data_IF_940873669036
#
_entry.id   IF_940873669036
#
_cell.length_a   1.000
_cell.length_b   1.000
_cell.length_c   1.000
_cell.angle_alpha   90.00
_cell.angle_beta   90.00
_cell.angle_gamma   90.00
#
_symmetry.space_group_name_H-M   'P 1'
#
loop_
_entity.id
_entity.type
_entity.pdbx_description
1 polymer ?
#
# COMPACT_ATOMS: atom_id res chain seq x y z
N UNK A 1 -23.67 1.92 -18.23
CA UNK A 1 -24.61 3.10 -17.85
C UNK A 1 -24.00 2.88 -16.45
N UNK A 2 -24.33 4.40 -15.53
CA UNK A 2 -23.30 4.30 -14.87
C UNK A 2 -23.60 4.47 -13.38
N UNK A 3 -23.21 3.58 -12.44
CA UNK A 3 -23.78 3.21 -11.03
C UNK A 3 -22.89 3.08 -9.90
N UNK A 4 -23.29 3.97 -8.81
CA UNK A 4 -23.06 3.89 -7.79
C UNK A 4 -23.20 2.72 -6.54
N UNK A 5 -22.70 2.06 -6.65
CA UNK A 5 -23.00 1.28 -5.42
C UNK A 5 -21.84 1.24 -4.00
N UNK A 6 -22.60 0.62 -2.98
CA UNK A 6 -21.50 0.86 -1.63
C UNK A 6 -21.73 -0.64 -0.77
N UNK A 7 -20.50 -0.71 -0.60
CA UNK A 7 -20.38 -2.20 -0.24
C UNK A 7 -20.75 -2.01 1.87
N UNK A 8 -22.01 -3.17 2.24
CA UNK A 8 -22.16 -3.01 3.42
C UNK A 8 -20.94 -3.99 4.19
N UNK A 9 -20.88 -3.07 5.47
CA UNK A 9 -20.12 -3.76 6.46
C UNK A 9 -20.64 -5.46 7.04
N UNK A 10 -20.10 -6.71 7.45
CA UNK A 10 -20.37 -7.85 8.07
C UNK A 10 -20.47 -8.99 7.11
N UNK A 11 -20.23 -9.86 7.67
CA UNK A 11 -19.83 -11.50 6.88
C UNK A 11 -20.62 -11.29 5.64
N UNK A 12 -21.63 -10.88 5.26
CA UNK A 12 -22.66 -11.09 4.14
C UNK A 12 -22.95 -9.69 3.73
N UNK A 13 -22.36 -8.39 4.04
CA UNK A 13 -22.41 -7.05 4.10
C UNK A 13 -23.06 -7.30 2.20
N UNK A 14 -24.47 -6.98 2.05
CA UNK A 14 -24.91 -6.82 0.34
C UNK A 14 -24.21 -5.33 -0.11
N UNK A 15 -24.40 -5.46 -1.63
CA UNK A 15 -24.36 -4.42 -2.27
C UNK A 15 -25.70 -3.90 -2.39
N UNK A 16 -25.51 -2.09 -2.13
CA UNK A 16 -26.73 -1.64 -2.26
C UNK A 16 -26.49 -0.26 -3.28
N UNK A 17 -27.49 -0.05 -4.06
CA UNK A 17 -27.36 1.20 -4.96
C UNK A 17 -27.31 2.32 -4.30
N UNK A 18 -26.71 3.25 -4.57
CA UNK A 18 -27.04 4.67 -3.82
C UNK A 18 -27.29 5.85 -5.57
N UNK A 19 -26.52 5.86 -5.92
CA UNK A 19 -26.48 6.72 -7.21
C UNK A 19 -26.80 6.04 -8.53
N UNK A 20 -27.41 6.63 -9.74
CA UNK A 20 -27.09 5.93 -10.93
C UNK A 20 -27.58 7.44 -11.99
N UNK A 21 -26.59 7.05 -12.93
CA UNK A 21 -26.69 7.93 -14.20
C UNK A 21 -25.64 9.18 -13.77
N UNK A 22 -24.58 8.92 -12.77
CA UNK A 22 -23.98 9.86 -12.53
C UNK A 22 -22.45 9.53 -12.97
N UNK A 23 -21.36 10.37 -13.23
CA UNK A 23 -19.64 9.93 -13.26
C UNK A 23 -19.33 10.33 -11.70
N UNK A 24 -18.72 9.60 -11.33
CA UNK A 24 -18.09 9.42 -9.71
C UNK A 24 -16.57 9.83 -9.89
N UNK A 25 -16.02 9.15 -10.74
CA UNK A 25 -14.40 9.34 -10.72
C UNK A 25 -14.27 8.92 -12.74
N UNK A 26 -13.00 10.16 -12.54
CA UNK A 26 -12.65 10.04 -14.09
C UNK A 26 -11.88 9.26 -14.13
N UNK A 27 -11.48 8.26 -15.64
CA UNK A 27 -10.29 7.55 -15.74
C UNK A 27 -8.66 8.14 -16.07
N UNK A 28 -7.96 7.75 -15.07
CA UNK A 28 -6.77 8.35 -15.26
C UNK A 28 -6.12 8.24 -16.70
N UNK A 29 -4.99 9.42 -17.33
CA UNK A 29 -4.73 9.23 -18.39
C UNK A 29 -3.54 8.90 -18.24
N UNK A 30 -2.53 8.05 -17.13
CA UNK A 30 -1.85 7.59 -17.11
C UNK A 30 -1.30 5.87 -16.48
N UNK A 31 -2.54 4.82 -17.17
CA UNK A 31 -2.76 4.03 -16.32
C UNK A 31 -2.12 2.78 -17.87
N UNK A 32 -1.14 3.58 -18.54
CA UNK A 32 -0.68 2.97 -20.37
C UNK A 32 0.39 1.75 -19.80
N UNK A 33 0.96 1.96 -18.22
CA UNK A 33 2.24 0.89 -18.48
C UNK A 33 2.18 0.57 -16.73
N UNK A 34 1.37 0.38 -16.44
CA UNK A 34 1.43 -0.35 -14.55
C UNK A 34 2.81 -0.74 -14.33
N UNK A 35 3.29 -0.83 -12.71
CA UNK A 35 4.66 -1.38 -12.22
C UNK A 35 3.87 -2.48 -11.73
N UNK A 36 4.18 -4.12 -11.78
CA UNK A 36 4.42 -4.63 -10.83
C UNK A 36 4.10 -4.64 -9.58
N UNK A 37 3.27 -5.00 -8.60
CA UNK A 37 3.71 -4.82 -7.07
C UNK A 37 4.60 -4.97 -6.52
N UNK A 38 5.51 -4.03 -6.03
CA UNK A 38 6.84 -4.00 -5.16
C UNK A 38 6.74 -3.29 -4.20
N UNK A 39 7.24 -3.75 -3.02
CA UNK A 39 7.00 -3.51 -1.66
C UNK A 39 8.39 -2.37 -1.51
N UNK A 40 9.61 -2.33 -2.72
CA UNK A 40 10.62 -1.63 -2.79
C UNK A 40 10.42 -0.39 -3.72
N UNK A 41 9.06 -0.82 -4.31
CA UNK A 41 9.47 0.56 -5.68
C UNK A 41 7.90 1.48 -5.09
N UNK A 42 8.63 2.91 -4.93
CA UNK A 42 7.87 3.58 -4.55
C UNK A 42 7.18 4.84 -6.11
N UNK A 43 6.08 4.14 -6.34
CA UNK A 43 5.74 4.86 -7.67
C UNK A 43 5.35 6.55 -7.47
N UNK A 44 6.24 7.43 -8.60
CA UNK A 44 5.64 8.58 -9.17
C UNK A 44 4.69 9.30 -9.01
N UNK A 45 4.12 9.94 -8.80
CA UNK A 45 2.55 10.81 -9.15
C UNK A 45 1.87 10.12 -10.35
N UNK A 46 2.42 9.69 -11.58
CA UNK A 46 2.34 9.56 -12.95
C UNK A 46 2.13 8.26 -13.08
N UNK A 47 2.03 7.38 -12.07
CA UNK A 47 2.38 5.65 -11.68
C UNK A 47 1.89 4.88 -11.03
N UNK A 48 1.15 3.82 -11.85
CA UNK A 48 0.57 2.82 -11.06
C UNK A 48 0.62 1.50 -10.61
N UNK A 49 0.48 0.78 -9.26
CA UNK A 49 1.11 -0.54 -9.85
C UNK A 49 -0.27 -0.93 -10.48
N UNK A 50 -0.31 -2.46 -11.22
CA UNK A 50 -0.71 -3.42 -11.61
C UNK A 50 -0.84 -4.69 -11.41
N UNK A 51 -2.09 -5.59 -11.04
CA UNK A 51 -1.90 -6.62 -11.29
C UNK A 51 -2.55 -7.46 -12.09
N UNK A 52 -2.48 -8.31 -13.04
CA UNK A 52 -2.80 -8.32 -14.22
C UNK A 52 -3.17 -9.51 -14.30
N UNK A 53 -4.22 -10.33 -14.85
CA UNK A 53 -5.09 -11.90 -14.66
C UNK A 53 -5.91 -11.63 -13.07
N UNK A 54 -6.61 -10.07 -12.62
CA UNK A 54 -6.61 -9.70 -11.76
C UNK A 54 -8.01 -11.10 -11.26
N UNK A 55 -9.06 -11.23 -12.17
CA UNK A 55 -10.08 -12.14 -11.85
C UNK A 55 -9.58 -13.80 -11.86
N UNK A 56 -8.39 -14.56 -12.09
CA UNK A 56 -7.99 -15.44 -11.45
C UNK A 56 -7.66 -15.71 -10.30
N UNK A 57 -7.33 -14.58 -9.14
CA UNK A 57 -6.27 -14.06 -8.02
C UNK A 57 -7.21 -14.84 -6.87
N UNK A 58 -6.95 -15.33 -6.07
CA UNK A 58 -8.04 -15.40 -4.64
C UNK A 58 -8.12 -14.48 -3.82
N UNK A 59 -7.91 -13.17 -4.21
CA UNK A 59 -8.52 -12.08 -3.39
C UNK A 59 -9.62 -10.78 -4.95
N UNK A 60 -9.70 -11.71 -5.91
CA UNK A 60 -10.64 -11.18 -6.69
C UNK A 60 -12.07 -10.91 -5.72
N UNK A 61 -13.49 -10.17 -5.55
CA UNK A 61 -14.52 -10.15 -5.89
C UNK A 61 -15.45 -10.29 -6.41
N UNK A 62 -16.16 -11.32 -5.86
CA UNK A 62 -17.46 -12.05 -6.98
C UNK A 62 -18.45 -10.74 -7.85
N UNK A 63 -18.07 -9.58 -7.63
CA UNK A 63 -18.98 -8.88 -8.41
C UNK A 63 -18.33 -8.51 -9.53
N UNK A 64 -16.58 -8.58 -9.68
CA UNK A 64 -15.56 -8.54 -10.40
C UNK A 64 -15.64 -9.49 -11.39
N UNK A 65 -16.32 -10.35 -11.25
CA UNK A 65 -16.80 -12.38 -12.01
C UNK A 65 -17.97 -12.38 -12.99
N UNK A 66 -19.06 -11.38 -12.31
CA UNK A 66 -20.46 -11.55 -12.65
C UNK A 66 -20.81 -10.55 -13.36
N UNK A 67 -21.29 -10.55 -14.46
CA UNK A 67 -21.92 -9.90 -15.34
C UNK A 67 -23.20 -8.50 -14.33
N UNK A 68 -22.97 -7.52 -14.37
CA UNK A 68 -23.19 -6.29 -13.85
C UNK A 68 -25.22 -6.11 -14.24
N UNK A 69 -25.41 -6.56 -13.23
CA UNK A 69 -26.72 -5.76 -13.39
C UNK A 69 -27.53 -5.25 -12.56
N UNK A 70 -27.89 -3.87 -12.91
CA UNK A 70 -28.31 -3.07 -11.64
C UNK A 70 -29.68 -3.70 -10.99
N UNK A 71 -30.55 -4.17 -11.81
CA UNK A 71 -31.34 -4.59 -10.63
C UNK A 71 -31.63 -5.54 -9.61
N UNK A 72 -30.31 -5.95 -9.70
CA UNK A 72 -30.20 -7.03 -8.55
C UNK A 72 -29.72 -6.34 -7.18
N UNK A 73 -29.81 -5.01 -7.37
CA UNK A 73 -28.92 -4.39 -6.29
C UNK A 73 -30.21 -3.44 -5.86
N UNK A 74 -30.51 -3.41 -4.50
CA UNK A 74 -31.55 -3.02 -3.40
C UNK A 74 -31.22 -1.32 -3.27
N UNK A 75 -32.17 -0.49 -3.65
CA UNK A 75 -31.71 1.04 -3.36
C UNK A 75 -31.47 1.13 -1.64
N UNK A 76 -30.50 1.93 -1.34
CA UNK A 76 -29.60 1.98 -0.01
C UNK A 76 -30.50 2.81 1.02
N UNK A 77 -31.40 2.13 2.09
CA UNK A 77 -31.50 2.92 2.90
C UNK A 77 -30.91 3.72 4.18
N UNK A 78 -31.54 4.67 4.36
CA UNK A 78 -30.61 5.88 5.83
C UNK A 78 -30.28 5.12 6.56
N UNK A 79 -30.75 4.64 7.46
CA UNK A 79 -30.07 3.12 8.62
C UNK A 79 -28.85 2.26 7.91
N UNK A 80 -28.62 2.31 6.55
CA UNK A 80 -27.07 1.49 6.50
C UNK A 80 -26.32 2.75 6.23
N UNK A 81 -26.33 3.68 5.79
CA UNK A 81 -24.93 4.93 5.70
C UNK A 81 -24.02 4.77 6.93
N UNK A 82 -24.41 3.78 8.17
CA UNK A 82 -23.32 3.80 9.35
C UNK A 82 -22.54 2.98 8.65
N UNK A 83 -23.34 1.65 8.46
CA UNK A 83 -22.66 0.48 8.18
C UNK A 83 -22.02 0.07 6.65
N UNK A 84 -21.56 1.12 6.09
CA UNK A 84 -20.77 1.24 4.85
C UNK A 84 -19.50 0.67 4.90
N UNK A 85 -18.71 0.15 4.29
CA UNK A 85 -17.18 -0.32 4.46
C UNK A 85 -16.33 0.24 3.09
N UNK A 86 -17.04 0.30 1.63
CA UNK A 86 -16.25 1.23 0.66
C UNK A 86 -17.42 1.48 -0.24
N UNK A 87 -16.95 2.33 -1.19
CA UNK A 87 -17.68 2.50 -2.62
C UNK A 87 -17.14 1.73 -3.58
N UNK A 88 -18.20 1.93 -4.65
CA UNK A 88 -17.53 0.23 -5.97
C UNK A 88 -18.95 1.53 -6.93
N UNK A 89 -17.76 2.22 -7.94
CA UNK A 89 -18.43 2.80 -8.87
C UNK A 89 -18.50 1.89 -10.32
N UNK A 90 -18.90 1.62 -10.78
CA UNK A 90 -19.44 1.08 -12.35
C UNK A 90 -19.77 1.74 -13.35
N UNK A 91 -18.56 2.24 -13.99
CA UNK A 91 -18.87 3.34 -15.40
C UNK A 91 -18.04 2.84 -16.36
N UNK A 92 -18.75 2.98 -17.78
CA UNK A 92 -18.73 3.01 -18.96
C UNK A 92 -18.56 1.69 -19.67
N UNK A 93 -19.11 0.84 -18.92
CA UNK A 93 -19.55 -0.65 -18.66
C UNK A 93 -18.30 -1.24 -18.77
N UNK A 94 -16.98 -0.96 -18.40
CA UNK A 94 -15.61 -1.57 -18.26
C UNK A 94 -15.25 -1.12 -16.84
N UNK A 95 -15.22 -0.32 -16.41
CA UNK A 95 -14.40 -0.05 -15.27
C UNK A 95 -15.11 0.04 -13.59
N UNK A 96 -14.32 -0.53 -12.95
CA UNK A 96 -14.68 -0.29 -11.67
C UNK A 96 -14.05 0.10 -10.79
N UNK A 97 -14.44 1.10 -10.02
CA UNK A 97 -13.61 2.51 -9.08
C UNK A 97 -14.18 1.70 -7.80
N UNK A 98 -13.04 1.93 -6.99
CA UNK A 98 -13.42 1.52 -5.54
C UNK A 98 -12.74 2.72 -4.51
N UNK A 99 -13.02 2.97 -3.95
CA UNK A 99 -13.25 4.05 -2.47
C UNK A 99 -13.21 3.22 -1.21
N UNK A 100 -12.52 2.87 -0.73
CA UNK A 100 -12.54 2.74 0.94
C UNK A 100 -13.19 3.82 1.72
N UNK A 101 -14.26 3.35 2.39
CA UNK A 101 -15.19 4.52 3.54
C UNK A 101 -14.35 3.87 5.24
N UNK A 102 -13.47 5.15 5.52
CA UNK A 102 -12.53 5.09 6.72
C UNK A 102 -13.76 5.82 7.48
N UNK A 103 -13.28 5.75 8.81
CA UNK A 103 -14.14 6.46 9.80
C UNK A 103 -14.05 8.45 9.77
N UNK A 104 -12.89 8.28 8.95
CA UNK A 104 -12.71 10.48 8.63
C UNK A 104 -13.28 10.34 7.40
N UNK A 105 -13.45 9.73 6.46
CA UNK A 105 -14.50 9.83 5.01
C UNK A 105 -16.01 9.52 5.18
N UNK A 106 -16.54 9.62 6.13
CA UNK A 106 -18.04 9.92 7.11
C UNK A 106 -17.87 11.26 8.24
N UNK A 107 -18.29 12.22 7.73
CA UNK A 107 -17.80 13.33 8.89
C UNK A 107 -19.36 13.24 9.07
N UNK A 108 -20.00 14.06 10.39
CA UNK A 108 -20.89 14.49 11.21
C UNK A 108 -20.32 15.99 11.70
N UNK A 109 -20.56 16.83 11.10
CA UNK A 109 -20.33 18.34 11.75
C UNK A 109 -21.25 19.17 10.81
N UNK A 110 -22.10 20.50 11.56
CA UNK A 110 -22.51 21.68 11.03
C UNK A 110 -21.88 22.21 9.69
N UNK A 111 -22.82 22.27 8.92
CA UNK A 111 -22.29 22.76 7.49
C UNK A 111 -23.68 23.56 6.67
N UNK A 112 -23.00 24.34 5.78
CA UNK A 112 -23.97 24.56 4.97
C UNK A 112 -23.43 24.53 3.34
N UNK A 113 -24.96 24.48 2.60
CA UNK A 113 -24.59 24.72 0.94
C UNK A 113 -24.50 26.25 0.61
N UNK A 114 -23.21 26.30 -0.02
CA UNK A 114 -23.13 27.76 -0.70
C UNK A 114 -24.01 27.80 -2.16
N UNK A 115 -25.15 28.33 -2.14
CA UNK A 115 -25.53 28.53 -3.06
C UNK A 115 -26.92 29.71 -3.25
N UNK A 116 -27.77 30.06 -4.07
CA UNK A 116 -28.79 31.08 -4.34
C UNK A 116 -29.46 30.52 -3.22
N UNK A 117 -29.57 30.10 -2.24
CA UNK A 117 -30.61 29.86 -1.19
C UNK A 117 -29.61 28.50 -0.15
N UNK A 118 -28.81 29.71 0.74
CA UNK A 118 -27.79 28.52 1.72
C UNK A 118 -29.15 27.78 2.50
N UNK A 119 -28.56 26.27 2.42
CA UNK A 119 -29.40 25.55 3.73
C UNK A 119 -28.16 25.18 4.80
N UNK A 120 -28.87 25.83 5.91
CA UNK A 120 -27.27 24.58 7.24
C UNK A 120 -28.05 23.07 7.25
N UNK A 121 -27.16 22.58 7.31
CA UNK A 121 -27.69 21.42 7.92
C UNK A 121 -26.69 20.71 9.05
N UNK A 122 -27.78 20.00 9.91
CA UNK A 122 -27.17 19.90 11.37
C UNK A 122 -27.04 18.35 11.75
N UNK A 123 -26.14 17.85 11.92
CA UNK A 123 -25.48 16.72 12.17
C UNK A 123 -25.93 15.62 10.98
N UNK A 124 -26.03 15.92 9.52
CA UNK A 124 -26.47 14.87 8.19
C UNK A 124 -24.88 14.31 8.32
N UNK A 125 -24.98 13.21 7.92
CA UNK A 125 -23.50 12.61 7.52
C UNK A 125 -23.31 13.03 5.93
N UNK A 126 -21.70 13.72 5.83
CA UNK A 126 -21.27 13.54 4.51
C UNK A 126 -20.35 12.51 4.19
N UNK A 127 -20.57 11.76 2.91
CA UNK A 127 -19.46 11.00 2.53
C UNK A 127 -18.60 11.91 1.23
N UNK A 128 -17.49 11.93 1.99
CA UNK A 128 -16.46 12.52 0.80
C UNK A 128 -16.42 11.46 -0.17
N UNK A 129 -16.06 11.94 -1.55
CA UNK A 129 -15.38 11.03 -2.33
C UNK A 129 -14.52 11.70 -3.20
N UNK A 130 -13.49 10.78 -3.15
CA UNK A 130 -11.81 11.49 -3.79
C UNK A 130 -11.66 11.58 -5.32
N UNK A 131 -11.03 12.64 -5.77
CA UNK A 131 -10.75 12.88 -6.97
C UNK A 131 -10.37 11.83 -7.75
N UNK A 132 -9.36 10.89 -6.63
CA UNK A 132 -8.82 9.81 -7.15
C UNK A 132 -9.37 8.19 -6.57
N UNK A 133 -9.95 7.55 -7.24
CA UNK A 133 -10.02 6.30 -6.36
C UNK A 133 -9.23 5.61 -5.88
N UNK A 134 -9.47 4.54 -4.60
CA UNK A 134 -8.13 3.49 -4.17
C UNK A 134 -7.93 2.57 -5.25
N UNK A 135 -8.61 2.02 -6.02
CA UNK A 135 -8.40 1.22 -7.39
C UNK A 135 -9.30 1.03 -8.35
N UNK A 136 -8.80 0.86 -10.00
CA UNK A 136 -9.38 0.90 -10.89
C UNK A 136 -9.14 -0.56 -11.30
N UNK A 137 -10.23 -0.98 -11.69
CA UNK A 137 -10.39 -2.42 -12.08
C UNK A 137 -10.81 -2.09 -13.91
N UNK A 138 -10.26 -2.80 -14.87
CA UNK A 138 -10.21 -2.73 -15.83
C UNK A 138 -10.78 -4.01 -16.05
N UNK A 139 -12.28 -4.18 -16.70
CA UNK A 139 -13.07 -5.88 -17.00
C UNK A 139 -12.21 -5.91 -18.49
N UNK A 140 -12.05 -5.11 -19.32
CA UNK A 140 -11.49 -5.72 -20.97
C UNK A 140 -10.20 -6.09 -20.57
N UNK A 141 -8.90 -5.79 -19.87
CA UNK A 141 -7.49 -5.97 -19.67
C UNK A 141 -7.26 -7.07 -18.95
N UNK A 142 -7.95 -7.47 -17.76
CA UNK A 142 -8.54 -7.88 -16.56
C UNK A 142 -7.04 -7.86 -15.51
N UNK A 143 -7.25 -5.92 -15.22
CA UNK A 143 -6.09 -5.43 -15.08
C UNK A 143 -6.48 -4.88 -13.40
N UNK A 144 -6.33 -5.32 -12.35
CA UNK A 144 -6.30 -4.04 -11.47
C UNK A 144 -5.33 -3.26 -10.75
N UNK A 145 -5.33 -1.59 -11.16
CA UNK A 145 -4.90 -0.66 -10.80
C UNK A 145 -4.71 0.13 -9.45
N UNK A 146 -3.70 0.51 -8.69
CA UNK A 146 -3.53 1.04 -7.26
C UNK A 146 -2.78 1.72 -7.34
N UNK A 147 -2.65 2.75 -6.52
CA UNK A 147 -1.48 3.52 -5.76
C UNK A 147 -0.89 2.92 -4.57
N UNK A 148 -1.64 2.38 -3.50
CA UNK A 148 -1.29 1.77 -2.17
C UNK A 148 -1.85 0.83 -2.27
N UNK A 149 -1.81 -0.21 -1.77
CA UNK A 149 -2.31 -1.53 -1.20
C UNK A 149 -2.81 -1.40 -0.16
N UNK A 150 -2.17 -0.66 0.78
CA UNK A 150 -2.83 -0.49 1.98
C UNK A 150 -4.39 0.20 2.00
N UNK A 151 -4.60 0.79 1.34
CA UNK A 151 -5.89 1.30 0.79
C UNK A 151 -6.75 -0.14 0.61
N UNK A 152 -6.31 -0.59 -0.30
CA UNK A 152 -7.25 -1.44 -0.93
C UNK A 152 -7.06 -2.97 -0.14
N UNK A 153 -6.48 -3.27 0.60
CA UNK A 153 -6.24 -4.59 1.56
C UNK A 153 -7.97 -4.33 2.45
N UNK A 154 -8.87 -4.14 2.63
CA UNK A 154 -10.00 -3.57 3.16
C UNK A 154 -11.04 -4.17 1.94
N UNK A 155 -10.44 -3.76 0.62
CA UNK A 155 -12.07 -3.69 -0.23
C UNK A 155 -11.52 -5.26 -0.69
N UNK A 156 -10.21 -5.72 -1.41
CA UNK A 156 -9.97 -7.29 -1.64
C UNK A 156 -9.54 -7.92 -0.76
N UNK A 157 -10.11 -8.53 0.10
CA UNK A 157 -9.57 -9.86 1.31
C UNK A 157 -8.54 -10.56 0.47
N UNK A 158 -7.27 -10.68 1.55
CA UNK A 158 -6.17 -11.58 1.24
C UNK A 158 -5.29 -10.91 0.15
N UNK A 159 -5.67 -9.55 -0.44
CA UNK A 159 -4.45 -9.26 -1.39
C UNK A 159 -2.73 -8.59 -0.18
N UNK A 160 -3.52 -8.41 0.99
CA UNK A 160 -2.54 -8.10 1.76
C UNK A 160 -1.72 -8.94 1.93
N UNK A 161 -1.64 -10.55 1.68
CA UNK A 161 -0.34 -11.36 1.32
C UNK A 161 0.84 -10.96 0.41
N UNK A 162 0.46 -10.05 -0.40
CA UNK A 162 1.39 -9.78 -1.54
C UNK A 162 2.31 -8.62 -1.05
N UNK A 163 2.03 -8.61 0.35
CA UNK A 163 2.74 -7.76 1.54
C UNK A 163 3.54 -8.56 1.92
N UNK A 164 5.09 -8.94 1.85
CA UNK A 164 5.96 -10.08 2.32
C UNK A 164 6.38 -8.99 3.56
N UNK A 165 5.84 -8.94 4.66
CA UNK A 165 5.86 -8.87 5.63
C UNK A 165 6.46 -9.62 6.81
N UNK A 166 7.87 -10.05 7.03
CA UNK A 166 8.72 -10.80 8.21
C UNK A 166 7.39 -11.75 9.18
N UNK A 167 7.84 -12.46 9.32
CA UNK A 167 7.35 -13.09 10.66
C UNK A 167 8.00 -13.08 11.85
N UNK A 168 7.35 -13.59 12.73
CA UNK A 168 8.32 -13.12 14.13
C UNK A 168 9.95 -14.28 13.94
N UNK A 169 9.29 -15.34 13.57
CA UNK A 169 10.68 -16.10 13.42
C UNK A 169 11.76 -15.95 12.37
N UNK A 170 11.17 -14.91 11.54
CA UNK A 170 12.02 -14.66 10.48
C UNK A 170 12.61 -13.08 10.52
N UNK A 171 11.85 -12.56 11.35
CA UNK A 171 12.72 -11.75 12.35
C UNK A 171 13.75 -11.73 13.34
N UNK A 172 13.77 -13.01 14.61
CA UNK A 172 14.47 -13.42 15.16
C UNK A 172 15.69 -14.16 14.49
N UNK A 173 15.30 -14.88 13.43
CA UNK A 173 16.52 -15.45 12.61
C UNK A 173 17.16 -14.17 12.25
N UNK A 174 16.72 -13.28 11.32
CA UNK A 174 17.65 -11.86 11.13
C UNK A 174 18.11 -11.34 11.93
N UNK A 175 17.90 -11.00 13.37
CA UNK A 175 18.49 -10.21 13.96
C UNK A 175 19.52 -11.35 15.13
N UNK A 176 19.52 -12.55 14.38
CA UNK A 176 20.89 -13.59 15.02
C UNK A 176 21.59 -13.91 14.09
N UNK A 177 22.18 -12.77 13.11
CA UNK A 177 22.77 -13.04 12.11
C UNK A 177 24.35 -12.40 12.95
N UNK A 178 25.05 -13.21 12.25
CA UNK A 178 26.51 -12.62 12.87
C UNK A 178 27.17 -11.39 12.74
N UNK A 179 26.18 -10.70 12.09
CA UNK A 179 26.71 -9.16 11.68
C UNK A 179 25.86 -8.39 12.11
N UNK A 180 25.33 -8.85 13.03
CA UNK A 180 24.16 -8.32 14.07
C UNK A 180 24.78 -8.23 15.86
N UNK A 181 24.95 -6.88 16.52
CA UNK A 181 24.70 -7.41 17.63
C UNK A 181 24.01 -6.78 18.69
N UNK A 182 22.87 -7.08 19.19
CA UNK A 182 21.87 -6.07 19.56
C UNK A 182 22.64 -5.58 20.76
N UNK A 183 22.18 -4.44 21.08
CA UNK A 183 22.55 -3.36 22.18
C UNK A 183 21.18 -3.24 22.94
N UNK A 184 21.22 -2.12 24.02
CA UNK A 184 20.00 -1.14 24.62
C UNK A 184 18.82 -2.43 25.11
N UNK A 185 18.85 -3.47 25.05
CA UNK A 185 17.58 -4.48 25.42
C UNK A 185 17.43 -4.54 24.14
N UNK A 186 17.41 -4.42 23.02
CA UNK A 186 16.34 -4.13 21.55
C UNK A 186 16.43 -5.97 20.91
N UNK A 187 15.15 -6.52 20.82
CA UNK A 187 14.73 -7.42 20.21
C UNK A 187 14.01 -7.68 19.46
N UNK A 188 13.63 -8.77 18.87
CA UNK A 188 12.50 -8.99 17.76
C UNK A 188 11.08 -8.42 18.18
N UNK A 189 10.98 -8.55 19.36
CA UNK A 189 9.54 -8.06 19.65
C UNK A 189 9.46 -6.35 19.94
N UNK A 190 10.58 -5.44 19.39
CA UNK A 190 10.37 -4.10 19.67
C UNK A 190 10.65 -3.88 17.99
N UNK A 191 10.81 -4.60 17.35
CA UNK A 191 11.13 -4.22 15.89
C UNK A 191 9.48 -4.30 15.26
N UNK A 192 9.45 -2.60 14.64
CA UNK A 192 8.21 -1.83 14.20
C UNK A 192 7.98 -2.77 13.12
N UNK A 193 6.21 -2.83 12.61
CA UNK A 193 5.46 -3.21 11.60
C UNK A 193 6.32 -2.82 10.23
N UNK A 194 6.74 -1.31 10.29
CA UNK A 194 7.69 -0.73 9.27
C UNK A 194 8.90 -1.55 8.81
N UNK A 195 10.05 -1.81 9.68
CA UNK A 195 10.93 -2.59 9.45
C UNK A 195 10.73 -3.74 9.39
N UNK A 196 9.89 -4.62 10.13
CA UNK A 196 9.40 -6.46 9.19
C UNK A 196 9.12 -6.61 8.00
N UNK A 197 8.66 -5.70 7.32
CA UNK A 197 8.34 -5.43 5.82
C UNK A 197 9.78 -5.42 5.13
N UNK A 198 10.59 -4.95 5.24
CA UNK A 198 12.15 -4.98 4.96
C UNK A 198 13.29 -6.12 5.13
N UNK A 199 12.61 -6.78 6.22
CA UNK A 199 14.00 -7.80 6.75
C UNK A 199 13.95 -9.28 6.02
N UNK A 200 12.76 -8.93 5.30
CA UNK A 200 13.02 -10.51 4.41
C UNK A 200 13.25 -10.01 2.92
N UNK A 201 13.41 -8.81 2.76
CA UNK A 201 13.90 -8.08 1.54
C UNK A 201 15.47 -7.62 1.83
N UNK A 202 15.91 -7.37 2.86
CA UNK A 202 17.46 -7.21 3.28
C UNK A 202 18.39 -8.95 3.79
N UNK A 203 16.93 -9.71 3.72
CA UNK A 203 17.40 -11.12 3.93
C UNK A 203 17.83 -11.42 2.65
N UNK A 204 16.95 -12.00 1.74
CA UNK A 204 17.09 -12.04 0.49
C UNK A 204 18.22 -11.94 -0.41
N UNK A 205 18.48 -10.37 -0.44
CA UNK A 205 19.52 -9.45 -0.58
C UNK A 205 20.66 -9.84 -0.27
N UNK A 206 20.93 -10.36 0.87
CA UNK A 206 22.07 -10.42 1.95
C UNK A 206 22.32 -11.95 1.50
N UNK A 207 21.26 -12.77 1.59
CA UNK A 207 21.90 -14.40 1.15
C UNK A 207 22.33 -14.80 -0.86
N UNK A 208 22.13 -13.26 -1.64
CA UNK A 208 22.65 -13.57 -2.61
C UNK A 208 23.81 -13.01 -2.71
N UNK A 209 24.37 -12.36 -1.61
CA UNK A 209 26.00 -12.56 -1.91
C UNK A 209 26.30 -13.05 -1.61
N UNK A 210 27.58 -13.19 -2.35
CA UNK A 210 28.99 -14.22 -2.39
C UNK A 210 30.21 -13.27 -1.41
N UNK A 211 30.93 -14.04 -0.97
CA UNK A 211 31.94 -13.62 0.05
C UNK A 211 32.58 -12.50 0.00
N UNK A 212 32.84 -12.63 -1.62
CA UNK A 212 33.59 -11.07 -1.36
C UNK A 212 32.43 -9.74 -1.68
N UNK A 213 31.02 -10.27 -1.92
CA UNK A 213 30.54 -8.89 -1.84
C UNK A 213 29.61 -8.57 0.02
N UNK A 214 30.19 -9.41 0.49
CA UNK A 214 29.41 -9.37 1.80
C UNK A 214 30.36 -8.59 2.48
N UNK A 215 32.31 -8.73 2.27
CA UNK A 215 33.30 -8.06 2.73
C UNK A 215 32.91 -6.54 2.16
N UNK A 216 32.66 -6.24 1.20
CA UNK A 216 32.32 -4.89 0.42
C UNK A 216 30.86 -4.46 1.22
N UNK A 217 29.92 -5.03 1.56
CA UNK A 217 28.47 -4.60 1.98
C UNK A 217 28.52 -4.00 3.22
N UNK A 218 29.85 -4.76 3.88
CA UNK A 218 30.13 -3.98 5.75
C UNK A 218 31.34 -2.33 5.32
N UNK A 219 32.10 -2.55 4.33
CA UNK A 219 32.60 -0.82 4.00
C UNK A 219 31.90 -0.31 3.36
N UNK A 220 30.78 -0.30 3.06
CA UNK A 220 29.80 0.14 2.02
C UNK A 220 28.89 1.14 3.43
N UNK A 221 28.31 0.10 4.06
CA UNK A 221 27.41 0.53 5.21
C UNK A 221 28.45 1.58 5.86
N UNK A 222 29.29 0.98 6.19
CA UNK A 222 30.30 1.73 7.37
C UNK A 222 30.36 3.43 6.58
N UNK A 223 30.42 3.40 5.77
CA UNK A 223 30.78 4.77 4.10
C UNK A 223 29.61 5.63 4.54
N UNK A 224 28.45 5.13 4.97
CA UNK A 224 26.97 5.72 4.59
C UNK A 224 25.92 6.22 5.67
N UNK A 225 26.30 4.59 6.36
CA UNK A 225 25.58 5.43 7.89
C UNK A 225 26.94 5.20 9.11
N UNK A 226 27.28 6.65 8.91
CA UNK A 226 27.62 6.65 10.09
C UNK A 226 27.77 6.50 11.62
N UNK A 227 26.40 7.15 11.80
CA UNK A 227 25.60 6.75 13.74
C UNK A 227 25.38 5.27 13.28
N UNK A 228 25.58 4.23 12.72
CA UNK A 228 25.41 2.71 12.90
C UNK A 228 26.83 1.89 13.23
N UNK A 229 27.61 2.12 14.76
CA UNK A 229 28.65 1.48 15.10
C UNK A 229 28.59 0.00 14.59
N UNK A 230 29.57 -0.03 14.28
CA UNK A 230 30.85 -1.15 13.80
C UNK A 230 31.86 -1.67 14.30
N UNK A 231 31.80 -3.22 15.12
CA UNK A 231 32.98 -3.53 15.75
C UNK A 231 33.88 -3.82 14.84
N UNK A 232 35.07 -3.91 14.20
CA UNK A 232 36.01 -3.96 13.26
C UNK A 232 36.79 -5.61 13.54
N UNK A 233 36.49 -6.01 15.16
CA UNK A 233 37.10 -7.05 15.61
C UNK A 233 36.34 -8.31 16.13
N UNK A 234 34.82 -8.08 15.95
CA UNK A 234 33.55 -8.92 15.54
C UNK A 234 33.03 -9.12 14.60
N UNK A 235 33.53 -8.01 13.48
CA UNK A 235 32.39 -7.92 12.36
C UNK A 235 31.21 -7.36 12.20
N UNK A 236 30.83 -6.77 13.36
CA UNK A 236 29.12 -6.93 13.20
C UNK A 236 28.44 -5.49 13.54
N UNK A 237 27.56 -4.75 13.47
CA UNK A 237 26.79 -3.74 13.40
C UNK A 237 26.06 -4.42 15.08
N UNK A 238 26.39 -2.70 15.52
CA UNK A 238 24.93 -2.72 17.11
C UNK A 238 23.66 -1.98 16.76
N UNK A 239 22.89 -2.77 17.06
CA UNK A 239 21.34 -2.34 16.78
C UNK A 239 20.71 -2.19 17.85
N UNK A 240 20.61 -1.03 18.51
CA UNK A 240 19.52 -1.01 19.85
C UNK A 240 18.54 0.25 19.48
N UNK A 241 18.11 0.11 18.67
CA UNK A 241 17.22 0.38 18.11
C UNK A 241 16.18 0.70 16.37
N UNK A 242 15.39 1.33 16.10
CA UNK A 242 14.56 0.86 14.98
C UNK A 242 15.01 1.78 14.10
N UNK A 243 15.96 2.56 13.83
CA UNK A 243 16.40 3.61 13.04
C UNK A 243 17.70 2.76 12.72
N UNK A 244 18.49 2.51 14.00
CA UNK A 244 19.91 1.37 13.27
C UNK A 244 19.14 0.58 12.72
N UNK A 245 18.59 -0.60 13.21
CA UNK A 245 17.79 -1.27 11.99
C UNK A 245 17.66 -0.94 10.72
N UNK A 246 17.32 0.21 10.55
CA UNK A 246 16.49 0.72 9.27
C UNK A 246 17.79 0.95 8.33
N UNK A 247 18.78 1.39 9.28
CA UNK A 247 19.88 1.75 8.37
C UNK A 247 20.76 1.03 7.88
N UNK A 248 20.20 -0.23 8.81
CA UNK A 248 21.34 -1.37 8.01
C UNK A 248 21.16 -2.35 7.07
N UNK A 249 19.31 -2.43 7.04
CA UNK A 249 18.55 -2.97 5.69
C UNK A 249 18.80 -2.33 4.68
N UNK A 250 19.13 -0.47 4.83
CA UNK A 250 18.89 0.54 3.16
C UNK A 250 20.26 0.30 3.11
N UNK A 251 21.43 0.12 4.30
CA UNK A 251 22.91 -0.33 3.90
C UNK A 251 22.82 -1.56 2.98
N UNK A 252 22.20 -2.75 3.51
CA UNK A 252 22.39 -4.37 2.79
C UNK A 252 21.76 -3.81 1.36
N UNK A 253 20.83 -3.39 1.11
CA UNK A 253 19.71 -3.02 0.23
C UNK A 253 20.86 -1.90 -0.62
N UNK A 254 21.84 -1.56 -0.69
CA UNK A 254 22.41 -0.43 -1.41
C UNK A 254 21.89 0.50 -2.02
N UNK A 255 20.76 1.36 -0.79
CA UNK A 255 19.87 2.67 -1.32
C UNK A 255 21.06 3.75 -0.91
N UNK A 256 22.00 3.69 -0.85
CA UNK A 256 23.04 4.81 -0.58
C UNK A 256 24.40 4.81 -1.34
N UNK A 257 23.72 6.39 -1.99
CA UNK A 257 25.14 6.59 -3.64
C UNK A 257 25.51 7.79 -3.16
N UNK A 258 26.63 8.32 -3.76
CA UNK A 258 27.18 9.60 -3.76
C UNK A 258 27.36 10.22 -5.59
N UNK A 259 26.71 11.00 -5.68
CA UNK A 259 26.34 11.66 -6.99
C UNK A 259 27.84 12.26 -7.71
N UNK A 260 28.16 11.56 -8.90
CA UNK A 260 29.06 11.26 -9.53
C UNK A 260 30.23 12.74 -9.92
N UNK A 261 28.97 13.94 -9.53
CA UNK A 261 29.35 15.17 -10.16
C UNK A 261 29.24 16.42 -8.72
N UNK A 262 28.46 16.39 -8.11
CA UNK A 262 27.98 16.74 -7.07
C UNK A 262 29.02 16.32 -5.52
N UNK A 263 29.33 15.06 -5.88
CA UNK A 263 29.63 14.67 -4.64
C UNK A 263 29.02 14.37 -3.24
N UNK A 264 27.55 14.52 -3.97
CA UNK A 264 26.51 14.42 -2.53
C UNK A 264 25.75 13.09 -2.56
N UNK A 265 26.05 12.90 -0.85
CA UNK A 265 25.52 11.38 -0.58
C UNK A 265 23.68 11.69 0.07
N UNK A 266 23.44 10.60 -0.92
CA UNK A 266 22.03 10.44 -1.29
C UNK A 266 20.90 9.19 -0.71
N UNK A 267 20.15 8.83 -0.52
CA UNK A 267 19.00 7.32 0.00
C UNK A 267 18.21 7.82 -1.36
N UNK A 268 18.54 5.91 -1.99
CA UNK A 268 17.06 6.17 -2.52
C UNK A 268 15.94 5.28 -2.20
N UNK A 269 14.87 6.13 -2.78
CA UNK A 269 13.27 5.66 -1.72
C UNK A 269 12.74 4.46 -2.74
N UNK A 270 13.30 4.16 -3.84
CA UNK A 270 13.08 2.90 -4.58
C UNK A 270 14.07 2.55 -5.24
N UNK A 271 14.05 1.36 -5.75
CA UNK A 271 15.44 0.70 -6.91
C UNK A 271 14.14 -0.26 -7.44
N UNK A 272 15.38 0.35 -8.94
CA UNK A 272 14.79 -0.47 -10.00
C UNK A 272 16.20 -1.05 -10.95
N UNK A 273 16.09 -1.98 -11.15
CA UNK A 273 17.77 -2.63 -11.78
C UNK A 273 16.87 -2.94 -12.81
N UNK A 274 18.17 -1.97 -14.09
CA UNK A 274 18.35 -2.19 -15.78
C UNK A 274 18.83 -2.98 -15.84
#
# INVERSE_FOLDING_TARGET
>A
MNHLLAKKTGRNGEYVKMISDEDIFNLPDDLDNPHEYDTDYKLEDDEWFGIEDFSETDFCIDILTTDFNSAEYNQIALADYNRLKYLCSYQDNQYYYFQKLSRSQTIRRKWFTISNQPEIQNDNPIIILKELPDAIYDSEEDILYFKKLTSITTIFSGIGTLYREATQEDTEQFLENEFINLTDDYDASKVKKANRKRIAMAMDTFNAFNPQQRNSIYDYIKEYCNDLEFSDEDRNFNIGSEENLKQLMYGIEQRYYTTPIGNEKRLANSITTI
#
